data_IF_405700574916
#
_entry.id   IF_405700574916
#
_cell.length_a   1.000
_cell.length_b   1.000
_cell.length_c   1.000
_cell.angle_alpha   90.00
_cell.angle_beta   90.00
_cell.angle_gamma   90.00
#
_symmetry.space_group_name_H-M   'P 1'
#
loop_
_entity.id
_entity.type
_entity.pdbx_description
1 polymer ?
#
# COMPACT_ATOMS: atom_id res chain seq x y z
N UNK A 1 -22.30 -1.71 -7.69
CA UNK A 1 -23.51 -2.97 -6.60
C UNK A 1 -22.70 -4.30 -7.13
N UNK A 2 -22.87 -5.28 -6.28
CA UNK A 2 -22.10 -7.06 -6.37
C UNK A 2 -22.18 -6.64 -8.14
N UNK A 3 -22.92 -7.33 -8.65
CA UNK A 3 -22.90 -7.31 -10.82
C UNK A 3 -22.35 -6.28 -11.04
N UNK A 4 -22.01 -5.00 -10.63
CA UNK A 4 -20.88 -4.13 -11.31
C UNK A 4 -19.53 -4.68 -10.95
N UNK A 5 -19.58 -5.23 -9.52
CA UNK A 5 -18.13 -5.60 -9.24
C UNK A 5 -17.50 -7.44 -10.09
N UNK A 6 -19.04 -7.92 -10.33
CA UNK A 6 -18.93 -9.63 -11.45
C UNK A 6 -18.94 -9.00 -12.49
N UNK A 7 -19.37 -7.82 -13.32
CA UNK A 7 -18.79 -7.83 -14.68
C UNK A 7 -17.34 -7.06 -14.69
N UNK A 8 -16.61 -6.85 -13.95
CA UNK A 8 -15.34 -6.31 -13.63
C UNK A 8 -14.09 -7.19 -13.24
N UNK A 9 -14.45 -8.49 -12.86
CA UNK A 9 -13.71 -9.91 -11.90
C UNK A 9 -13.13 -8.98 -10.76
N UNK A 10 -14.02 -8.14 -10.20
CA UNK A 10 -13.94 -7.84 -8.46
C UNK A 10 -13.87 -8.38 -7.43
N UNK A 11 -14.19 -8.20 -6.17
CA UNK A 11 -13.96 -9.13 -4.99
C UNK A 11 -15.22 -8.70 -4.74
N UNK A 12 -16.08 -9.41 -3.93
CA UNK A 12 -17.02 -9.11 -2.82
C UNK A 12 -16.50 -9.87 -1.47
N UNK A 13 -15.74 -9.38 -0.40
CA UNK A 13 -15.43 -10.07 0.77
C UNK A 13 -16.53 -9.78 1.97
N UNK A 14 -17.16 -10.63 2.86
CA UNK A 14 -17.95 -10.40 4.14
C UNK A 14 -16.88 -10.29 5.40
N UNK A 15 -16.58 -9.25 6.09
CA UNK A 15 -15.70 -9.81 7.16
C UNK A 15 -17.01 -9.66 8.12
N UNK A 16 -16.90 -10.20 9.60
CA UNK A 16 -17.29 -10.50 10.60
C UNK A 16 -16.48 -10.51 11.63
N UNK A 17 -16.81 -9.58 12.64
CA UNK A 17 -15.66 -9.15 13.93
C UNK A 17 -15.62 -9.74 15.05
N UNK A 18 -17.02 -10.45 14.99
CA UNK A 18 -17.78 -10.43 16.40
C UNK A 18 -17.14 -12.02 16.86
N UNK A 19 -17.02 -13.57 15.93
CA UNK A 19 -16.58 -14.33 15.96
C UNK A 19 -15.43 -15.14 15.00
N UNK A 20 -14.62 -16.27 15.52
CA UNK A 20 -14.02 -16.74 14.51
C UNK A 20 -14.95 -17.90 14.27
N UNK A 21 -14.37 -18.77 12.75
CA UNK A 21 -15.00 -19.87 11.95
C UNK A 21 -14.66 -20.84 12.18
N UNK A 22 -15.54 -21.98 12.40
CA UNK A 22 -15.09 -23.29 12.36
C UNK A 22 -14.66 -23.48 10.52
N UNK A 23 -13.82 -24.57 9.97
CA UNK A 23 -13.60 -24.45 9.05
C UNK A 23 -14.86 -24.65 8.39
N UNK A 24 -15.90 -25.85 8.32
CA UNK A 24 -17.40 -26.25 8.55
C UNK A 24 -18.18 -24.67 8.08
N UNK A 25 -18.12 -24.24 9.11
CA UNK A 25 -18.38 -23.17 9.21
C UNK A 25 -18.42 -21.96 8.02
N UNK A 26 -17.26 -21.72 7.86
CA UNK A 26 -16.60 -20.89 6.70
C UNK A 26 -16.81 -21.35 5.39
N UNK A 27 -16.96 -22.68 5.09
CA UNK A 27 -17.30 -23.50 4.04
C UNK A 27 -19.00 -22.78 3.54
N UNK A 28 -19.13 -23.07 5.04
CA UNK A 28 -21.13 -22.69 4.23
C UNK A 28 -21.66 -21.85 4.35
N UNK A 29 -20.65 -20.49 4.67
CA UNK A 29 -21.13 -19.10 4.89
C UNK A 29 -20.49 -18.74 3.09
N UNK A 30 -19.25 -19.40 2.38
CA UNK A 30 -18.87 -19.06 0.97
C UNK A 30 -19.49 -19.67 0.10
N UNK A 31 -20.27 -20.70 0.39
CA UNK A 31 -21.63 -21.87 -0.21
C UNK A 31 -22.75 -20.59 -0.31
N UNK A 32 -23.38 -20.18 0.69
CA UNK A 32 -24.56 -19.15 1.00
C UNK A 32 -23.98 -17.95 -0.23
N UNK A 33 -22.44 -17.42 0.40
CA UNK A 33 -22.52 -16.10 -1.18
C UNK A 33 -22.30 -16.80 -1.75
N UNK A 34 -21.77 -17.85 -2.64
CA UNK A 34 -21.93 -18.10 -4.14
C UNK A 34 -23.44 -18.23 -4.58
N UNK A 35 -24.21 -19.22 -3.58
CA UNK A 35 -25.80 -19.47 -3.49
C UNK A 35 -26.64 -18.09 -4.28
N UNK A 36 -26.51 -17.07 -3.17
CA UNK A 36 -26.52 -15.45 -3.37
C UNK A 36 -26.42 -15.07 -4.56
N UNK A 37 -25.42 -15.24 -5.22
CA UNK A 37 -25.14 -14.11 -6.83
C UNK A 37 -25.34 -15.19 -7.71
N UNK A 38 -25.63 -16.53 -7.90
CA UNK A 38 -26.07 -17.43 -8.86
C UNK A 38 -27.05 -17.13 -10.26
N UNK A 39 -28.07 -16.00 -9.77
CA UNK A 39 -28.97 -15.44 -10.29
C UNK A 39 -27.97 -14.33 -11.61
N UNK A 40 -27.09 -13.73 -11.30
CA UNK A 40 -26.16 -12.66 -11.85
C UNK A 40 -25.17 -13.29 -13.24
N UNK A 41 -25.57 -13.40 -14.34
CA UNK A 41 -24.85 -13.42 -15.50
C UNK A 41 -23.26 -13.89 -14.98
N UNK A 42 -22.92 -12.46 -14.30
CA UNK A 42 -21.24 -12.81 -14.29
C UNK A 42 -20.73 -13.34 -13.29
N UNK A 43 -21.52 -13.98 -12.20
CA UNK A 43 -21.50 -14.74 -10.81
C UNK A 43 -19.80 -15.49 -11.05
N UNK A 44 -19.49 -15.84 -11.93
CA UNK A 44 -18.52 -16.91 -11.75
C UNK A 44 -16.96 -15.88 -12.18
N UNK A 45 -17.02 -15.01 -12.71
CA UNK A 45 -15.95 -14.11 -12.64
C UNK A 45 -15.79 -13.39 -11.20
N UNK A 46 -16.62 -13.22 -10.03
CA UNK A 46 -16.51 -12.67 -9.06
C UNK A 46 -15.56 -13.36 -8.14
N UNK A 47 -14.79 -12.73 -7.27
CA UNK A 47 -14.36 -13.19 -6.39
C UNK A 47 -14.90 -13.49 -4.88
N UNK A 48 -15.38 -14.42 -4.29
CA UNK A 48 -15.98 -14.07 -3.11
C UNK A 48 -14.98 -14.74 -1.87
N UNK A 49 -14.75 -14.29 -0.98
CA UNK A 49 -14.03 -14.53 -0.01
C UNK A 49 -14.96 -14.25 1.65
N UNK A 50 -14.45 -14.77 2.59
CA UNK A 50 -15.09 -14.73 4.26
C UNK A 50 -13.87 -14.47 5.09
N UNK A 51 -14.07 -13.45 5.92
CA UNK A 51 -13.06 -12.69 6.83
C UNK A 51 -13.43 -12.70 7.79
N UNK A 52 -13.18 -14.07 9.25
CA UNK A 52 -13.68 -14.39 10.36
C UNK A 52 -12.52 -13.22 11.23
N UNK A 53 -12.48 -13.26 12.34
CA UNK A 53 -11.65 -12.52 13.53
C UNK A 53 -10.45 -12.57 13.32
N UNK A 54 -10.03 -13.97 13.32
CA UNK A 54 -8.39 -14.08 13.16
C UNK A 54 -8.36 -14.10 11.70
N UNK A 55 -9.01 -14.54 10.43
CA UNK A 55 -8.20 -14.04 9.33
C UNK A 55 -8.05 -12.76 9.03
N UNK A 56 -9.20 -11.59 9.73
CA UNK A 56 -8.65 -10.35 9.59
C UNK A 56 -7.47 -10.32 9.97
N UNK A 57 -7.32 -10.05 11.55
CA UNK A 57 -6.13 -9.74 12.58
C UNK A 57 -4.69 -10.95 11.61
N UNK A 58 -4.94 -11.61 11.09
CA UNK A 58 -3.94 -12.05 10.49
C UNK A 58 -3.21 -11.17 8.82
N UNK A 59 -4.46 -10.87 8.25
CA UNK A 59 -4.38 -9.98 7.17
C UNK A 59 -3.53 -8.24 7.71
N UNK A 60 -4.39 -8.05 8.68
CA UNK A 60 -3.83 -6.62 9.27
C UNK A 60 -2.04 -6.77 10.09
N UNK A 61 -1.56 -8.33 10.37
CA UNK A 61 -0.11 -8.29 10.32
C UNK A 61 0.28 -7.77 9.30
N UNK A 62 0.28 -8.19 8.19
CA UNK A 62 0.90 -8.57 6.79
C UNK A 62 0.43 -6.79 6.12
N UNK A 63 -0.21 -6.10 6.79
CA UNK A 63 -0.20 -4.53 6.13
C UNK A 63 0.05 -4.11 7.56
N UNK A 64 0.96 -3.16 7.88
CA UNK A 64 1.37 -2.75 8.48
C UNK A 64 0.56 -1.24 9.08
N UNK A 65 0.84 -0.79 7.81
CA UNK A 65 0.10 0.58 7.51
C UNK A 65 -0.90 0.60 7.68
N UNK A 66 -2.39 -0.25 7.60
CA UNK A 66 -3.42 -0.26 7.66
C UNK A 66 -3.76 -0.81 9.38
N UNK A 67 -2.72 -1.69 9.31
CA UNK A 67 -3.24 -1.61 11.40
C UNK A 67 -2.89 -0.68 12.06
N UNK A 68 -2.11 0.44 11.72
CA UNK A 68 -2.18 1.73 12.18
C UNK A 68 -3.06 2.61 11.48
N UNK A 69 -3.12 2.96 10.46
CA UNK A 69 -4.60 3.41 10.30
C UNK A 69 -6.04 3.05 11.42
N UNK A 70 -6.33 1.65 11.25
CA UNK A 70 -6.87 1.11 11.84
C UNK A 70 -7.17 1.69 13.60
N UNK A 71 -6.05 1.43 14.40
CA UNK A 71 -5.29 1.63 15.36
C UNK A 71 -5.89 3.17 15.75
N UNK A 72 -5.51 4.11 14.95
CA UNK A 72 -5.74 5.36 14.72
C UNK A 72 -6.77 5.96 14.80
N UNK A 73 -7.78 5.08 14.53
CA UNK A 73 -9.67 5.30 14.13
C UNK A 73 -9.97 5.11 15.53
N UNK A 74 -9.64 3.71 15.89
CA UNK A 74 -9.84 4.05 17.19
C UNK A 74 -9.38 4.33 18.65
N UNK A 75 -8.47 5.27 18.30
CA UNK A 75 -8.54 5.87 19.40
C UNK A 75 -6.99 5.28 20.34
N UNK A 76 -6.27 4.30 19.71
CA UNK A 76 -5.28 3.81 20.16
C UNK A 76 -3.80 3.93 19.07
N UNK A 77 -3.72 4.92 18.67
CA UNK A 77 -2.83 5.43 17.75
C UNK A 77 -1.48 5.17 18.43
N UNK A 78 -0.52 4.90 17.58
CA UNK A 78 1.13 5.39 18.55
C UNK A 78 2.21 6.84 18.12
N UNK A 79 2.43 7.30 19.03
CA UNK A 79 2.78 8.70 18.98
C UNK A 79 4.33 8.63 17.85
N UNK A 80 4.36 9.60 16.92
CA UNK A 80 5.15 9.25 15.87
C UNK A 80 4.96 8.83 14.68
N UNK A 81 4.25 7.52 14.78
CA UNK A 81 3.93 6.56 13.79
C UNK A 81 2.79 6.56 13.30
N UNK A 82 2.79 7.08 11.63
CA UNK A 82 1.57 7.06 10.81
C UNK A 82 1.72 6.23 9.73
N UNK A 83 0.80 5.72 9.62
CA UNK A 83 0.52 5.10 7.93
C UNK A 83 0.43 5.64 6.57
N UNK A 84 1.86 5.10 6.19
CA UNK A 84 2.52 5.80 5.03
C UNK A 84 1.52 6.98 4.03
N UNK A 85 0.03 6.24 3.80
CA UNK A 85 -0.79 7.13 2.79
C UNK A 85 -1.37 8.33 3.46
N UNK A 86 -1.50 8.14 4.71
CA UNK A 86 -2.27 9.55 5.67
C UNK A 86 -0.50 10.86 5.65
N UNK A 87 0.39 10.21 5.60
CA UNK A 87 1.86 11.25 5.24
C UNK A 87 1.87 11.36 3.69
N UNK A 88 1.93 10.58 3.08
CA UNK A 88 2.48 10.48 1.51
C UNK A 88 1.51 11.49 1.07
N UNK A 89 0.12 12.30 1.07
CA UNK A 89 -0.86 12.58 0.93
C UNK A 89 -0.56 14.15 0.53
N UNK A 90 -0.33 14.57 -0.98
CA UNK A 90 0.09 16.05 -0.56
C UNK A 90 -0.84 16.78 -0.11
N UNK A 91 -0.90 18.06 -0.12
CA UNK A 91 -1.87 19.18 0.52
C UNK A 91 -2.51 19.26 -0.77
N UNK A 92 -3.88 19.71 -0.46
CA UNK A 92 -4.96 20.08 -1.20
C UNK A 92 -4.64 20.79 -2.18
N UNK A 93 -4.68 20.94 -3.23
CA UNK A 93 -4.53 21.38 -4.34
C UNK A 93 -3.00 22.14 -5.46
N UNK A 94 -2.24 20.77 -4.47
CA UNK A 94 -0.96 20.90 -5.47
C UNK A 94 -1.21 19.91 -6.44
N UNK A 95 -0.49 19.87 -7.36
CA UNK A 95 0.05 19.14 -8.34
C UNK A 95 0.23 17.81 -8.05
N UNK A 96 -0.32 16.45 -8.68
CA UNK A 96 0.64 15.65 -7.87
C UNK A 96 1.98 15.29 -8.32
N UNK A 97 2.33 16.06 -9.41
CA UNK A 97 3.88 15.47 -10.12
C UNK A 97 4.92 15.57 -9.28
N UNK A 98 5.44 14.52 -9.63
CA UNK A 98 7.02 14.38 -9.54
C UNK A 98 8.21 15.82 -9.68
N UNK A 99 8.16 16.84 -9.38
CA UNK A 99 8.55 18.63 -9.59
C UNK A 99 10.06 17.58 -9.40
N UNK A 100 10.81 17.81 -10.74
CA UNK A 100 12.60 17.46 -11.09
C UNK A 100 13.04 18.99 -11.11
N UNK A 101 13.71 19.10 -10.80
CA UNK A 101 14.21 20.55 -10.55
C UNK A 101 15.62 20.49 -11.97
N UNK A 102 15.84 21.21 -12.45
CA UNK A 102 17.19 21.14 -13.44
C UNK A 102 18.43 21.04 -12.69
N UNK A 103 18.85 20.13 -12.99
CA UNK A 103 20.61 19.62 -12.20
C UNK A 103 20.89 19.25 -11.11
N UNK A 104 19.23 18.82 -10.34
CA UNK A 104 19.27 17.68 -9.04
C UNK A 104 19.28 16.29 -9.43
N UNK A 105 20.40 15.63 -9.49
CA UNK A 105 20.33 14.08 -10.05
C UNK A 105 20.67 12.65 -8.32
N UNK A 106 20.91 11.86 -8.81
CA UNK A 106 20.56 11.19 -7.33
C UNK A 106 21.99 9.85 -7.90
N UNK A 107 22.78 9.73 -6.84
CA UNK A 107 23.99 8.55 -7.29
C UNK A 107 23.86 7.22 -6.71
N UNK A 108 23.60 6.21 -6.92
CA UNK A 108 23.02 5.28 -6.57
C UNK A 108 24.27 4.13 -6.29
N UNK A 109 24.10 3.33 -4.78
CA UNK A 109 25.13 2.45 -4.76
C UNK A 109 25.84 1.91 -5.62
N UNK A 110 24.92 1.19 -6.78
CA UNK A 110 24.83 0.08 -7.32
C UNK A 110 25.86 0.80 -9.09
N UNK A 111 25.45 2.03 -9.05
CA UNK A 111 26.58 2.45 -10.18
C UNK A 111 27.55 3.30 -10.51
N UNK A 112 28.31 2.67 -9.81
CA UNK A 112 29.71 3.29 -10.12
C UNK A 112 30.11 4.66 -9.74
N UNK A 113 29.40 5.44 -9.37
CA UNK A 113 29.33 7.11 -9.40
C UNK A 113 28.42 7.61 -10.18
N UNK A 114 27.63 7.12 -11.06
CA UNK A 114 26.91 7.42 -11.94
C UNK A 114 25.79 8.15 -11.58
N UNK A 115 25.45 9.53 -11.99
CA UNK A 115 24.31 10.64 -11.21
C UNK A 115 23.19 10.09 -12.43
N UNK A 116 21.99 9.93 -11.60
CA UNK A 116 20.97 9.27 -12.61
C UNK A 116 20.00 10.92 -12.43
N UNK A 117 19.20 11.46 -13.66
CA UNK A 117 18.16 11.97 -13.48
C UNK A 117 16.81 11.53 -12.08
N UNK A 118 16.17 12.51 -11.44
CA UNK A 118 15.18 11.86 -10.71
C UNK A 118 14.58 11.09 -11.04
N UNK A 119 14.32 11.05 -12.55
CA UNK A 119 12.71 10.18 -13.17
C UNK A 119 13.38 9.08 -13.46
N UNK A 120 14.84 8.97 -13.88
CA UNK A 120 15.44 7.60 -14.30
C UNK A 120 15.75 6.58 -13.06
N UNK A 121 15.92 7.66 -11.91
CA UNK A 121 16.40 6.95 -10.93
C UNK A 121 15.54 6.26 -9.67
N UNK A 122 14.28 7.13 -10.21
CA UNK A 122 13.05 6.05 -9.58
C UNK A 122 12.74 4.21 -9.41
N UNK A 123 13.02 4.02 -10.58
CA UNK A 123 12.98 2.73 -10.96
C UNK A 123 14.32 1.61 -10.48
N UNK A 124 15.28 1.97 -10.10
CA UNK A 124 16.52 1.34 -10.05
C UNK A 124 16.71 1.69 -8.14
N UNK A 125 16.16 2.72 -7.87
CA UNK A 125 15.84 2.58 -6.30
C UNK A 125 14.49 1.78 -5.60
N UNK A 126 13.65 1.01 -6.39
CA UNK A 126 12.48 0.61 -6.26
C UNK A 126 13.18 -0.88 -6.55
N UNK A 127 13.69 -1.02 -7.38
CA UNK A 127 14.76 -2.59 -7.45
C UNK A 127 15.59 -2.40 -6.22
N UNK A 128 16.83 -1.24 -5.54
CA UNK A 128 17.05 -1.57 -5.02
C UNK A 128 16.66 -1.78 -3.53
N UNK A 129 15.14 -1.59 -3.10
CA UNK A 129 14.71 -1.31 -1.79
C UNK A 129 13.92 -3.20 -2.26
N UNK A 130 13.34 -3.18 -2.62
CA UNK A 130 13.22 -4.73 -2.91
C UNK A 130 14.23 -5.54 -2.71
N UNK A 131 15.29 -5.77 -3.56
CA UNK A 131 16.45 -6.64 -3.46
C UNK A 131 17.13 -6.71 -1.90
N UNK A 132 16.99 -5.54 -1.15
CA UNK A 132 18.41 -5.55 0.02
C UNK A 132 17.32 -5.95 1.29
N UNK A 133 17.64 -6.19 2.01
CA UNK A 133 17.30 -6.77 3.46
C UNK A 133 18.35 -5.35 4.61
N UNK A 134 18.77 -4.90 3.88
CA UNK A 134 19.84 -3.49 4.46
C UNK A 134 19.13 -2.16 4.48
N UNK A 135 19.06 -1.50 5.46
CA UNK A 135 18.20 -0.09 5.16
C UNK A 135 18.88 0.53 4.22
N UNK A 136 18.14 1.49 3.28
CA UNK A 136 18.75 2.48 2.40
C UNK A 136 18.83 3.66 2.80
N UNK A 137 19.85 4.60 2.74
CA UNK A 137 19.97 5.72 3.57
C UNK A 137 19.99 6.87 2.29
N UNK A 138 18.85 7.42 2.32
CA UNK A 138 18.92 8.55 1.30
C UNK A 138 19.81 10.03 1.82
N UNK A 139 20.97 10.37 1.44
CA UNK A 139 21.75 11.62 1.70
C UNK A 139 21.51 13.10 1.09
N UNK A 140 21.98 14.09 1.56
CA UNK A 140 21.86 15.07 0.32
C UNK A 140 21.26 16.34 1.33
N UNK A 141 21.44 17.64 0.52
CA UNK A 141 21.38 18.91 1.22
C UNK A 141 19.75 18.80 1.85
N UNK A 142 19.39 20.03 3.09
CA UNK A 142 18.12 19.92 3.22
C UNK A 142 17.60 20.99 2.00
N UNK A 143 16.37 20.56 1.45
CA UNK A 143 15.50 21.00 0.53
C UNK A 143 15.35 20.73 -0.63
N UNK A 144 16.27 20.04 -0.39
CA UNK A 144 16.48 19.08 -2.45
C UNK A 144 15.55 18.10 -2.60
N UNK A 145 14.38 17.90 -1.83
CA UNK A 145 13.19 16.95 -2.01
C UNK A 145 13.18 15.77 -1.55
N UNK A 146 14.11 15.03 -0.53
CA UNK A 146 14.90 13.81 -0.50
C UNK A 146 12.67 13.22 -0.18
N UNK A 147 12.60 13.79 0.57
CA UNK A 147 10.77 13.18 1.42
C UNK A 147 10.64 12.84 0.06
N UNK A 148 10.37 14.31 -0.68
CA UNK A 148 9.69 14.17 -2.49
C UNK A 148 9.82 12.92 -3.14
N UNK A 149 11.03 12.40 -3.19
CA UNK A 149 11.53 11.12 -3.81
C UNK A 149 11.16 10.17 -2.98
N UNK A 150 10.96 9.86 -1.15
CA UNK A 150 10.63 8.84 -1.19
C UNK A 150 8.95 8.47 -1.13
N UNK A 151 8.06 9.64 -1.29
CA UNK A 151 6.87 9.49 -1.61
C UNK A 151 6.80 8.87 -3.06
N UNK A 152 7.37 9.23 -3.79
CA UNK A 152 7.32 8.92 -5.26
C UNK A 152 7.76 7.61 -5.65
N UNK A 153 8.42 6.92 -4.94
CA UNK A 153 8.57 5.31 -4.77
C UNK A 153 7.30 4.31 -4.68
N UNK A 154 5.86 4.97 -3.77
CA UNK A 154 5.36 4.37 -3.67
C UNK A 154 3.95 5.12 -4.19
N UNK A 155 4.20 6.17 -5.15
CA UNK A 155 3.28 6.34 -5.93
C UNK A 155 3.28 5.70 -7.45
N UNK A 156 2.23 5.11 -7.54
CA UNK A 156 1.83 4.61 -9.04
C UNK A 156 1.41 5.46 -10.27
N UNK A 157 1.61 6.62 -9.97
CA UNK A 157 1.47 7.63 -11.26
C UNK A 157 2.91 8.33 -11.63
N UNK A 158 3.83 7.51 -11.08
CA UNK A 158 5.40 8.17 -11.47
C UNK A 158 6.40 6.63 -11.40
N UNK A 159 6.77 6.48 -12.86
CA UNK A 159 6.73 5.11 -13.50
C UNK A 159 6.24 3.75 -13.53
N UNK A 160 6.81 2.91 -13.55
CA UNK A 160 6.05 1.31 -13.36
C UNK A 160 6.47 0.75 -12.19
N UNK A 161 5.89 -0.46 -11.22
CA UNK A 161 6.38 -0.90 -10.55
C UNK A 161 6.71 -0.06 -9.05
N UNK A 162 5.49 0.32 -8.63
CA UNK A 162 5.44 1.29 -7.45
C UNK A 162 5.76 0.21 -6.46
N UNK A 163 5.84 1.28 -4.83
CA UNK A 163 6.12 -0.30 -3.97
C UNK A 163 4.65 -0.24 -3.18
N UNK A 164 4.37 -1.44 -2.40
CA UNK A 164 3.00 -1.35 -1.55
C UNK A 164 3.34 -0.20 -0.36
N UNK A 165 2.01 0.26 -0.71
CA UNK A 165 1.78 1.29 0.13
C UNK A 165 1.48 0.89 1.51
N UNK A 166 0.59 -0.55 1.35
CA UNK A 166 0.05 -1.08 2.78
C UNK A 166 0.98 -1.38 3.67
N UNK A 167 2.24 -2.06 3.32
CA UNK A 167 3.50 -2.56 3.96
C UNK A 167 4.38 -1.14 4.92
N UNK A 168 3.95 0.10 3.98
CA UNK A 168 4.93 1.03 3.94
C UNK A 168 4.33 2.18 5.47
N UNK A 169 5.27 2.26 6.67
CA UNK A 169 4.79 3.03 7.59
C UNK A 169 6.31 4.23 7.73
N UNK A 170 5.54 5.05 8.35
CA UNK A 170 6.10 6.47 8.50
C UNK A 170 6.59 6.47 9.60
N UNK A 171 8.04 6.67 10.35
CA UNK A 171 8.56 7.27 11.62
C UNK A 171 8.88 8.54 11.91
N UNK A 172 8.76 9.35 12.59
CA UNK A 172 9.35 10.54 12.51
C UNK A 172 9.73 10.51 13.98
N UNK A 173 11.54 10.59 13.58
CA UNK A 173 12.15 10.35 15.09
C UNK A 173 13.04 11.77 14.92
N UNK A 174 12.10 12.63 14.60
CA UNK A 174 13.13 13.83 14.68
C UNK A 174 12.76 14.90 16.11
N UNK A 175 13.37 14.41 17.07
CA UNK A 175 13.64 15.06 18.08
C UNK A 175 14.81 14.49 18.69
#
# INVERSE_FOLDING_TARGET
TISEQAAKGGSYIIISLSDDCSPLMKRDRLKAMKDAVTDDPNHSNLHLDFYDRSKLAQWLRQHPSVMLWAKKTLGQGYSGWQPYGAWSNPPQGSEDTLISAPGVTITLPSGKGQKLAIQDAIGPMRELIRSTNKAVRITGLSGVGKTRIVQALFDESVGADALDRTIAVYVDTGE
#
